data_IF_322755733850
#
_entry.id   IF_322755733850
#
_cell.length_a   1.000
_cell.length_b   1.000
_cell.length_c   1.000
_cell.angle_alpha   90.00
_cell.angle_beta   90.00
_cell.angle_gamma   90.00
#
_symmetry.space_group_name_H-M   'P 1'
#
loop_
_entity.id
_entity.type
_entity.pdbx_description
1 polymer ?
#
# COMPACT_ATOMS: atom_id res chain seq x y z
N UNK A 1 -19.10 -3.31 30.08
CA UNK A 1 -18.95 -3.20 28.65
C UNK A 1 -20.27 -2.96 27.95
N UNK A 2 -20.51 -1.96 27.01
CA UNK A 2 -21.54 -1.53 25.86
C UNK A 2 -21.85 -1.47 25.02
N UNK A 3 -22.51 -2.39 24.00
CA UNK A 3 -22.29 -2.36 22.72
C UNK A 3 -23.46 -1.51 22.43
N UNK A 4 -22.46 -0.50 21.48
CA UNK A 4 -23.35 0.95 21.07
C UNK A 4 -22.51 1.85 20.24
N UNK A 5 -22.60 3.12 19.21
CA UNK A 5 -24.21 3.41 19.47
C UNK A 5 -25.26 2.12 18.47
N UNK A 6 -26.37 2.66 18.33
CA UNK A 6 -27.60 1.92 17.53
C UNK A 6 -26.68 1.70 16.21
N UNK A 7 -26.46 0.41 15.88
CA UNK A 7 -26.22 -0.37 14.35
C UNK A 7 -24.61 -0.69 15.09
N UNK A 8 -24.53 -0.42 15.91
CA UNK A 8 -22.69 -1.20 16.62
C UNK A 8 -22.65 -2.85 16.43
N UNK A 9 -22.62 -4.39 17.08
CA UNK A 9 -22.17 -4.99 16.93
C UNK A 9 -20.70 -5.35 17.53
N UNK A 10 -21.10 -6.52 18.22
CA UNK A 10 -19.55 -7.36 19.08
C UNK A 10 -19.86 -8.97 19.03
N UNK A 11 -19.51 -9.25 17.40
CA UNK A 11 -19.24 -10.08 16.90
C UNK A 11 -17.75 -10.79 17.37
N UNK A 12 -17.42 -12.10 16.94
CA UNK A 12 -16.63 -12.84 17.62
C UNK A 12 -16.06 -12.67 19.04
N UNK A 13 -14.47 -12.30 19.01
CA UNK A 13 -13.90 -11.75 20.10
C UNK A 13 -14.85 -10.68 21.09
N UNK A 14 -15.51 -10.08 20.12
CA UNK A 14 -16.45 -8.72 21.17
C UNK A 14 -17.07 -9.35 21.89
N UNK A 15 -18.04 -10.59 21.46
CA UNK A 15 -19.03 -11.94 22.34
C UNK A 15 -18.39 -11.81 23.74
N UNK A 16 -16.67 -12.69 23.60
CA UNK A 16 -16.19 -12.79 25.08
C UNK A 16 -16.04 -11.96 25.91
N UNK A 17 -15.79 -10.42 24.98
CA UNK A 17 -15.34 -9.09 25.59
C UNK A 17 -16.85 -8.27 26.35
N UNK A 18 -17.61 -8.48 26.28
CA UNK A 18 -19.30 -8.27 26.89
C UNK A 18 -19.67 -9.23 27.83
N UNK A 19 -18.99 -10.66 27.18
CA UNK A 19 -20.09 -11.51 28.41
C UNK A 19 -18.98 -11.66 29.32
N UNK A 20 -17.61 -11.46 29.65
CA UNK A 20 -16.46 -11.35 30.58
C UNK A 20 -16.65 -9.88 31.62
N UNK A 21 -17.30 -8.84 30.83
CA UNK A 21 -17.71 -7.82 31.75
C UNK A 21 -18.63 -7.92 32.97
N UNK A 22 -18.45 -7.05 33.79
CA UNK A 22 -19.09 -7.22 34.95
C UNK A 22 -20.47 -6.30 35.22
N UNK A 23 -20.72 -5.43 34.09
CA UNK A 23 -21.85 -5.35 33.26
C UNK A 23 -21.94 -5.69 31.60
N UNK A 24 -22.93 -6.17 31.11
CA UNK A 24 -23.30 -6.49 30.08
C UNK A 24 -24.39 -5.56 29.78
N UNK A 25 -24.07 -4.48 28.57
CA UNK A 25 -25.11 -3.85 28.39
C UNK A 25 -25.35 -3.42 26.54
N UNK A 26 -26.41 -3.38 25.81
CA UNK A 26 -26.22 -2.91 24.66
C UNK A 26 -27.15 -1.54 24.37
N UNK A 27 -26.97 -1.03 23.02
CA UNK A 27 -27.75 0.19 22.53
C UNK A 27 -29.09 -1.06 21.92
N UNK A 28 -30.21 -0.38 21.27
CA UNK A 28 -31.36 -0.84 20.47
C UNK A 28 -30.57 -0.91 18.96
N UNK A 29 -31.06 -1.79 18.26
CA UNK A 29 -30.58 -2.08 17.29
C UNK A 29 -29.22 -2.77 17.05
N UNK A 30 -28.10 -2.57 17.86
CA UNK A 30 -27.06 -3.86 17.97
C UNK A 30 -27.13 -5.41 18.18
N UNK A 31 -26.18 -6.04 17.79
CA UNK A 31 -25.94 -7.22 17.35
C UNK A 31 -24.29 -7.59 18.01
N UNK A 32 -25.43 -9.36 18.63
CA UNK A 32 -23.99 -10.19 19.61
C UNK A 32 -23.64 -11.19 18.94
N UNK A 33 -23.01 -11.89 18.92
CA UNK A 33 -22.70 -13.35 18.93
C UNK A 33 -21.52 -13.69 17.65
N UNK A 34 -21.89 -14.53 17.03
CA UNK A 34 -21.08 -14.97 15.81
C UNK A 34 -19.54 -15.30 16.26
N UNK A 35 -19.30 -15.95 17.02
CA UNK A 35 -17.83 -16.47 18.02
C UNK A 35 -17.48 -17.71 17.58
N UNK A 36 -18.02 -18.45 16.05
CA UNK A 36 -17.11 -19.32 15.94
C UNK A 36 -15.45 -19.28 15.43
N UNK A 37 -14.80 -20.31 15.59
CA UNK A 37 -13.79 -20.18 15.29
C UNK A 37 -13.41 -20.12 13.46
N UNK A 38 -12.91 -18.73 13.37
CA UNK A 38 -11.92 -18.27 11.57
C UNK A 38 -10.34 -18.79 11.59
N UNK A 39 -10.04 -18.89 10.83
CA UNK A 39 -8.72 -18.66 10.37
C UNK A 39 -8.76 -17.24 10.00
N UNK A 40 -7.74 -16.37 10.54
CA UNK A 40 -6.74 -15.10 9.84
C UNK A 40 -7.02 -14.66 8.37
N UNK A 41 -6.78 -15.84 7.78
CA UNK A 41 -6.84 -15.52 6.35
C UNK A 41 -8.25 -15.99 5.39
N UNK A 42 -9.10 -16.49 5.97
CA UNK A 42 -10.65 -17.15 5.97
C UNK A 42 -10.49 -18.31 5.38
N UNK A 43 -9.15 -19.19 5.22
CA UNK A 43 -9.29 -20.54 4.92
C UNK A 43 -9.70 -21.37 5.57
N UNK A 44 -10.05 -22.77 5.43
CA UNK A 44 -10.58 -24.07 6.05
C UNK A 44 -9.58 -24.10 7.53
N UNK A 45 -9.91 -24.49 8.36
CA UNK A 45 -9.18 -24.75 9.43
C UNK A 45 -8.59 -26.50 9.24
N UNK A 46 -7.91 -27.39 9.80
CA UNK A 46 -8.02 -28.57 9.80
C UNK A 46 -9.20 -28.96 11.00
N UNK A 47 -10.07 -30.21 10.61
CA UNK A 47 -10.83 -30.49 11.43
C UNK A 47 -10.63 -30.73 13.11
N UNK A 48 -8.85 -31.28 13.35
CA UNK A 48 -8.85 -31.31 14.56
C UNK A 48 -8.35 -30.03 15.44
N UNK A 49 -7.69 -29.08 14.46
CA UNK A 49 -7.89 -27.93 15.05
C UNK A 49 -8.74 -27.28 15.37
N UNK A 50 -9.51 -27.54 14.58
CA UNK A 50 -10.80 -26.42 14.96
C UNK A 50 -11.86 -26.96 16.15
N UNK A 51 -11.47 -28.40 16.00
CA UNK A 51 -12.80 -28.96 17.19
C UNK A 51 -11.97 -28.61 18.34
N UNK A 52 -10.48 -28.35 18.55
CA UNK A 52 -9.56 -28.53 20.05
C UNK A 52 -9.56 -27.19 20.16
N UNK A 53 -9.73 -25.88 18.99
CA UNK A 53 -10.20 -24.16 19.56
C UNK A 53 -11.54 -24.29 20.00
N UNK A 54 -12.37 -24.71 19.07
CA UNK A 54 -13.51 -24.38 19.48
C UNK A 54 -14.01 -24.84 20.80
N UNK A 55 -13.41 -26.16 21.27
CA UNK A 55 -14.12 -27.02 22.80
C UNK A 55 -13.46 -25.91 23.70
N UNK A 56 -12.29 -25.41 23.09
CA UNK A 56 -11.59 -25.06 24.37
C UNK A 56 -12.03 -23.17 24.51
N UNK A 57 -12.72 -22.85 23.48
CA UNK A 57 -13.67 -21.46 23.55
C UNK A 57 -15.01 -21.69 24.01
N UNK A 58 -15.64 -23.12 23.89
CA UNK A 58 -16.51 -22.93 24.34
C UNK A 58 -16.56 -23.04 26.03
N UNK A 59 -15.20 -24.20 26.74
CA UNK A 59 -14.82 -23.88 27.85
C UNK A 59 -15.14 -22.53 28.45
N UNK A 60 -14.38 -21.34 27.41
CA UNK A 60 -14.02 -20.20 28.41
C UNK A 60 -15.17 -19.38 28.25
N UNK A 61 -15.75 -19.11 26.94
CA UNK A 61 -17.09 -18.76 26.87
C UNK A 61 -18.32 -19.11 28.34
N UNK A 62 -18.15 -20.56 28.20
CA UNK A 62 -18.99 -21.03 29.89
C UNK A 62 -18.46 -20.18 31.11
N UNK A 63 -17.10 -20.03 31.34
CA UNK A 63 -16.80 -19.56 32.47
C UNK A 63 -17.26 -17.69 32.43
N UNK A 64 -16.97 -16.63 31.79
CA UNK A 64 -18.10 -15.88 31.37
C UNK A 64 -19.26 -15.62 31.71
N UNK A 65 -20.05 -16.63 31.38
CA UNK A 65 -21.34 -16.83 31.59
C UNK A 65 -21.92 -17.49 32.98
N UNK A 66 -20.89 -17.79 34.00
CA UNK A 66 -21.48 -18.82 35.52
C UNK A 66 -22.31 -17.96 36.39
N UNK A 67 -21.93 -16.62 36.00
CA UNK A 67 -23.05 -15.96 36.54
C UNK A 67 -24.29 -15.26 36.48
N UNK A 68 -24.77 -15.93 35.19
CA UNK A 68 -26.25 -16.00 34.18
C UNK A 68 -26.89 -17.32 34.07
N UNK A 69 -28.16 -16.99 33.91
CA UNK A 69 -28.97 -18.11 33.97
C UNK A 69 -28.81 -19.26 32.47
N UNK A 70 -28.97 -20.61 33.28
CA UNK A 70 -28.85 -21.38 31.89
C UNK A 70 -28.77 -21.32 30.55
N UNK A 71 -29.87 -20.80 30.34
CA UNK A 71 -30.52 -19.87 28.73
C UNK A 71 -29.03 -19.14 28.19
N UNK A 72 -28.82 -18.41 28.91
CA UNK A 72 -27.81 -17.45 28.21
C UNK A 72 -26.25 -17.92 28.41
N UNK A 73 -26.05 -19.25 29.40
CA UNK A 73 -24.98 -20.07 29.39
C UNK A 73 -25.28 -21.05 27.93
N UNK A 74 -26.02 -21.57 27.46
CA UNK A 74 -26.24 -22.33 26.50
C UNK A 74 -26.73 -21.45 25.25
N UNK A 75 -26.76 -20.51 24.89
CA UNK A 75 -27.37 -19.40 23.64
C UNK A 75 -25.88 -18.97 23.52
N UNK A 76 -24.55 -18.84 24.58
CA UNK A 76 -23.46 -18.01 24.32
C UNK A 76 -22.47 -19.69 24.38
N UNK A 77 -22.57 -20.68 24.34
CA UNK A 77 -21.81 -21.68 23.85
C UNK A 77 -22.62 -22.63 22.08
N UNK A 78 -23.55 -22.12 22.15
CA UNK A 78 -23.82 -22.50 20.83
C UNK A 78 -23.70 -20.83 19.55
N UNK A 79 -23.42 -19.82 20.36
CA UNK A 79 -22.68 -18.60 19.92
C UNK A 79 -21.46 -18.93 19.48
N UNK A 80 -20.87 -20.22 19.41
CA UNK A 80 -19.59 -20.65 19.41
C UNK A 80 -19.19 -21.61 18.81
N UNK A 81 -20.28 -22.38 18.76
CA UNK A 81 -20.31 -23.44 18.00
C UNK A 81 -21.25 -23.70 16.89
N UNK A 82 -22.27 -22.88 17.06
CA UNK A 82 -23.23 -22.58 15.72
C UNK A 82 -23.05 -21.57 15.04
N UNK A 83 -22.24 -20.82 15.31
CA UNK A 83 -21.95 -19.58 15.08
C UNK A 83 -23.18 -18.15 14.83
N UNK A 84 -24.29 -18.99 16.39
CA UNK A 84 -25.60 -17.94 15.92
C UNK A 84 -25.02 -16.28 16.38
N UNK A 85 -25.69 -15.25 16.06
CA UNK A 85 -25.75 -14.42 16.21
C UNK A 85 -27.47 -13.73 16.71
N UNK A 86 -27.85 -12.63 18.01
CA UNK A 86 -28.54 -12.10 17.98
C UNK A 86 -28.73 -10.41 18.27
N UNK A 87 -30.06 -10.19 18.07
CA UNK A 87 -30.18 -9.06 18.67
C UNK A 87 -30.14 -8.21 19.53
N UNK A 88 -29.87 -7.21 20.52
CA UNK A 88 -30.27 -6.84 22.20
C UNK A 88 -31.53 -6.71 22.50
N UNK A 89 -32.40 -7.38 21.98
CA UNK A 89 -33.90 -7.76 22.82
C UNK A 89 -33.81 -9.04 22.80
N UNK A 90 -33.39 -9.75 22.41
CA UNK A 90 -33.34 -11.17 21.94
C UNK A 90 -32.42 -12.10 23.19
N UNK A 91 -31.39 -11.00 22.76
CA UNK A 91 -30.44 -11.86 24.17
C UNK A 91 -30.27 -11.02 26.06
N UNK A 92 -31.11 -9.75 25.85
CA UNK A 92 -31.61 -9.65 27.03
C UNK A 92 -33.09 -10.79 26.80
N UNK A 93 -33.69 -11.03 26.86
CA UNK A 93 -35.07 -11.87 27.26
C UNK A 93 -34.26 -12.88 28.00
N UNK A 94 -33.11 -13.51 27.03
CA UNK A 94 -32.47 -15.10 27.49
C UNK A 94 -31.74 -14.67 28.88
N UNK A 95 -31.45 -13.27 29.40
CA UNK A 95 -30.12 -13.16 30.32
C UNK A 95 -29.08 -13.32 29.88
N UNK A 96 -28.43 -12.97 28.43
CA UNK A 96 -27.33 -12.73 28.24
C UNK A 96 -26.46 -11.20 28.44
N UNK A 97 -27.33 -10.55 28.27
CA UNK A 97 -26.78 -9.17 28.64
C UNK A 97 -27.77 -8.42 30.54
N UNK A 98 -27.33 -7.66 30.85
CA UNK A 98 -27.94 -6.76 32.20
C UNK A 98 -28.74 -6.00 31.61
N UNK A 99 -28.52 -5.31 30.59
CA UNK A 99 -29.62 -3.67 30.30
C UNK A 99 -29.40 -3.48 28.52
N UNK A 100 -30.42 -3.41 29.01
CA UNK A 100 -30.75 -2.21 26.80
C UNK A 100 -30.58 -1.22 27.18
N UNK A 101 -29.90 -0.14 26.64
CA UNK A 101 -29.54 1.04 27.39
C UNK A 101 -29.50 1.90 25.93
N UNK A 102 -30.22 3.16 25.87
CA UNK A 102 -29.58 3.72 24.02
C UNK A 102 -28.72 4.80 24.35
N UNK A 103 -27.99 5.27 25.44
CA UNK A 103 -26.96 6.37 25.78
C UNK A 103 -26.17 5.51 26.96
N UNK A 104 -25.17 6.21 27.17
CA UNK A 104 -24.21 5.69 27.87
C UNK A 104 -24.86 6.55 29.47
N UNK A 105 -25.23 7.64 29.28
CA UNK A 105 -26.15 8.13 30.87
C UNK A 105 -27.16 7.66 31.24
N UNK A 106 -28.32 6.99 30.21
CA UNK A 106 -29.27 6.21 30.67
C UNK A 106 -29.02 4.18 31.19
N UNK A 107 -27.63 4.11 30.55
CA UNK A 107 -27.45 2.96 31.20
C UNK A 107 -26.81 3.20 32.69
N UNK A 108 -25.84 4.54 33.01
CA UNK A 108 -25.47 4.67 34.17
C UNK A 108 -26.62 4.92 35.16
N UNK A 109 -27.48 5.45 34.83
CA UNK A 109 -29.35 5.46 35.38
C UNK A 109 -29.95 3.99 35.61
N UNK A 110 -29.64 3.01 34.97
CA UNK A 110 -30.39 1.31 34.80
C UNK A 110 -29.19 0.88 35.74
N UNK A 111 -27.84 0.62 35.74
CA UNK A 111 -27.22 0.21 36.91
C UNK A 111 -26.71 0.48 37.85
N UNK A 112 -27.27 1.43 38.68
CA UNK A 112 -27.39 2.34 39.29
C UNK A 112 -27.51 1.10 41.10
N UNK A 113 -26.97 0.64 41.79
CA UNK A 113 -27.38 -0.11 42.99
C UNK A 113 -26.97 -1.54 42.05
N UNK A 114 -27.10 -1.81 41.26
CA UNK A 114 -26.50 -2.96 40.99
C UNK A 114 -25.37 -3.76 41.91
N UNK A 115 -25.36 -4.81 41.87
CA UNK A 115 -24.10 -5.68 42.42
C UNK A 115 -22.87 -6.50 41.76
N UNK A 116 -21.88 -6.42 41.79
CA UNK A 116 -20.82 -6.92 40.83
C UNK A 116 -20.15 -6.97 41.64
N UNK A 117 -19.15 -8.01 41.21
CA UNK A 117 -18.34 -9.28 41.99
C UNK A 117 -16.85 -8.35 41.30
N UNK A 118 -15.82 -7.56 42.24
CA UNK A 118 -14.30 -7.13 41.63
C UNK A 118 -13.39 -7.71 42.36
N UNK A 119 -12.62 -8.30 41.63
CA UNK A 119 -11.49 -9.34 42.67
C UNK A 119 -11.56 -9.99 43.78
N UNK A 120 -13.05 -10.63 43.54
CA UNK A 120 -13.21 -11.44 44.72
C UNK A 120 -13.56 -10.72 45.90
N UNK A 121 -14.62 -9.55 45.76
CA UNK A 121 -15.61 -8.50 46.69
C UNK A 121 -17.07 -8.12 45.74
N UNK A 122 -17.85 -8.47 46.71
CA UNK A 122 -19.43 -7.90 46.11
C UNK A 122 -19.30 -6.38 46.37
N UNK A 123 -19.33 -5.78 45.19
CA UNK A 123 -19.46 -3.98 45.13
C UNK A 123 -20.73 -3.30 44.58
N UNK A 124 -21.09 -2.85 44.83
CA UNK A 124 -22.35 -2.11 44.47
C UNK A 124 -22.35 -0.70 43.92
N UNK A 125 -22.80 -0.79 43.01
CA UNK A 125 -22.37 0.55 41.80
C UNK A 125 -23.07 1.51 42.23
N UNK A 126 -22.29 2.45 42.18
CA UNK A 126 -23.25 4.03 42.27
C UNK A 126 -23.12 5.21 41.28
N UNK A 127 -23.75 4.92 40.28
CA UNK A 127 -23.85 5.57 39.03
C UNK A 127 -24.37 6.50 38.28
N UNK A 128 -25.69 6.76 39.49
CA UNK A 128 -26.74 7.76 39.21
C UNK A 128 -26.11 9.09 38.51
N UNK A 129 -25.20 9.68 39.50
CA UNK A 129 -24.79 11.30 38.91
C UNK A 129 -23.03 11.02 39.13
N UNK A 130 -22.84 10.10 38.13
CA UNK A 130 -20.88 10.43 37.77
C UNK A 130 -20.82 11.12 36.59
N UNK A 131 -19.98 11.80 36.75
CA UNK A 131 -19.35 12.20 35.60
C UNK A 131 -18.84 11.62 34.47
N UNK A 132 -19.60 11.67 33.28
CA UNK A 132 -19.31 10.47 32.14
C UNK A 132 -17.61 11.32 31.63
N UNK A 133 -16.20 10.89 32.24
CA UNK A 133 -15.09 11.17 31.23
C UNK A 133 -15.06 9.88 29.85
N UNK A 134 -14.65 10.91 28.93
CA UNK A 134 -14.00 10.46 27.86
C UNK A 134 -13.22 10.50 27.94
N UNK A 135 -12.59 9.39 27.71
CA UNK A 135 -10.63 8.97 27.31
C UNK A 135 -10.73 8.85 25.73
N UNK A 136 -9.89 10.32 25.22
CA UNK A 136 -9.72 9.80 23.83
C UNK A 136 -8.47 8.94 23.26
N UNK A 137 -8.10 8.38 22.07
CA UNK A 137 -7.43 7.82 21.79
C UNK A 137 -5.63 8.56 22.21
N UNK A 138 -4.65 8.11 22.83
CA UNK A 138 -3.58 8.77 23.14
C UNK A 138 -2.78 9.23 21.49
N UNK A 139 -1.57 9.68 21.41
CA UNK A 139 -0.85 9.87 20.46
C UNK A 139 -0.63 8.67 19.95
N UNK A 140 0.06 7.72 20.05
CA UNK A 140 0.37 6.21 19.71
C UNK A 140 -0.89 5.63 19.43
N UNK A 141 -2.27 5.36 19.55
CA UNK A 141 -3.45 4.93 19.64
C UNK A 141 -3.87 5.78 17.69
N UNK A 142 -4.24 6.69 18.25
CA UNK A 142 -4.52 7.60 16.93
C UNK A 142 -3.37 7.33 15.86
N UNK A 143 -1.78 7.15 16.15
CA UNK A 143 -1.06 7.04 14.96
C UNK A 143 -1.35 5.40 14.42
N UNK A 144 -1.51 4.36 15.44
CA UNK A 144 -1.47 3.26 15.25
C UNK A 144 -3.17 2.82 14.34
N UNK A 145 -4.24 3.48 14.57
CA UNK A 145 -5.26 3.65 14.13
C UNK A 145 -5.34 4.38 12.75
N UNK A 146 -4.38 5.16 12.26
CA UNK A 146 -4.09 5.71 10.97
C UNK A 146 -3.50 5.13 10.23
N UNK A 147 -2.63 4.16 10.38
CA UNK A 147 -1.60 3.38 9.85
C UNK A 147 -2.61 1.82 9.53
N UNK A 148 -3.61 1.60 10.18
CA UNK A 148 -4.44 0.24 9.85
C UNK A 148 -5.57 0.98 9.47
N UNK A 149 -5.55 1.84 8.56
CA UNK A 149 -6.46 2.37 7.98
C UNK A 149 -6.41 1.89 6.32
N UNK A 150 -7.18 0.69 5.32
CA UNK A 150 -6.96 0.08 4.28
C UNK A 150 -6.69 1.19 3.78
N UNK A 151 -6.78 2.46 3.38
CA UNK A 151 -6.10 3.64 2.21
C UNK A 151 -5.03 4.06 2.79
N UNK A 152 -4.92 4.42 4.06
CA UNK A 152 -3.69 4.74 3.98
C UNK A 152 -2.48 3.39 4.16
N UNK A 153 -2.98 2.51 4.54
CA UNK A 153 -1.94 1.29 4.52
C UNK A 153 -1.64 1.31 2.43
N UNK A 154 -2.34 1.28 2.04
CA UNK A 154 -2.33 1.72 0.42
C UNK A 154 -1.56 2.63 0.13
N UNK A 155 -1.77 3.70 0.49
CA UNK A 155 -0.91 5.27 0.08
C UNK A 155 1.00 4.74 0.61
N UNK A 156 0.94 4.20 1.81
CA UNK A 156 2.28 4.01 2.15
C UNK A 156 3.04 2.79 1.76
N UNK A 157 2.18 1.21 1.21
CA UNK A 157 2.72 0.44 0.18
C UNK A 157 3.39 0.93 -1.29
N UNK A 158 2.61 1.81 -1.52
CA UNK A 158 2.49 2.33 -2.92
C UNK A 158 3.69 3.27 -2.94
N UNK A 159 3.69 4.17 -1.85
CA UNK A 159 5.08 5.47 -1.61
C UNK A 159 5.97 4.57 -1.50
N UNK A 160 6.39 3.69 -0.09
CA UNK A 160 7.36 2.63 -0.18
C UNK A 160 7.82 2.04 -1.24
N UNK A 161 7.10 1.31 -2.11
CA UNK A 161 7.64 0.37 -3.24
C UNK A 161 8.44 1.93 -4.74
N UNK A 162 7.69 2.51 -4.61
CA UNK A 162 8.09 4.10 -5.43
C UNK A 162 9.51 4.51 -4.74
N UNK A 163 9.57 4.78 -3.44
CA UNK A 163 10.76 5.41 -3.10
C UNK A 163 11.80 4.01 -3.16
N UNK A 164 11.68 2.94 -3.31
CA UNK A 164 12.78 1.81 -3.64
C UNK A 164 12.61 2.23 -4.77
N UNK A 165 12.34 2.17 -5.52
CA UNK A 165 12.51 2.25 -6.64
C UNK A 165 12.89 3.67 -7.79
N UNK A 166 12.77 4.79 -7.12
CA UNK A 166 13.38 5.82 -7.46
C UNK A 166 15.24 5.23 -6.65
N UNK A 167 15.34 5.14 -5.58
CA UNK A 167 16.89 4.90 -5.20
C UNK A 167 17.37 4.11 -5.75
N UNK A 168 16.78 3.02 -6.04
CA UNK A 168 17.42 2.08 -7.26
C UNK A 168 17.51 2.25 -8.73
N UNK A 169 16.52 3.37 -8.85
CA UNK A 169 17.13 3.43 -10.76
C UNK A 169 18.01 4.63 -10.56
N UNK A 170 18.08 5.32 -9.80
CA UNK A 170 19.00 6.85 -9.45
C UNK A 170 20.19 6.86 -8.23
N UNK A 171 21.07 5.86 -7.94
CA UNK A 171 21.76 5.81 -6.75
C UNK A 171 22.29 6.79 -6.53
N UNK A 172 22.47 6.81 -5.20
CA UNK A 172 23.09 8.06 -4.29
C UNK A 172 22.42 9.13 -3.44
N UNK A 173 21.32 9.28 -3.39
CA UNK A 173 20.52 10.18 -2.87
C UNK A 173 19.94 9.91 -1.59
N UNK A 174 19.68 8.49 -1.57
CA UNK A 174 19.47 8.07 0.45
C UNK A 174 18.01 8.31 0.41
N UNK A 175 17.49 10.16 0.63
CA UNK A 175 16.42 10.23 0.93
C UNK A 175 15.17 9.41 0.43
N UNK A 176 15.08 9.08 -0.94
CA UNK A 176 13.92 8.68 -1.22
C UNK A 176 13.65 7.08 -0.96
N UNK A 177 15.32 6.37 -0.76
CA UNK A 177 14.78 4.64 -0.14
C UNK A 177 15.01 5.05 1.07
N UNK A 178 15.49 5.63 2.16
CA UNK A 178 14.89 5.95 3.17
C UNK A 178 13.26 6.18 3.40
N UNK A 179 12.73 6.86 3.28
CA UNK A 179 11.62 7.46 3.42
C UNK A 179 10.54 6.15 2.47
N UNK A 180 10.60 5.21 1.53
CA UNK A 180 10.32 4.66 0.92
C UNK A 180 10.54 3.24 1.86
N UNK A 181 11.86 2.94 2.48
CA UNK A 181 11.59 2.16 3.22
C UNK A 181 11.14 2.22 4.81
N UNK A 182 11.13 3.17 5.22
CA UNK A 182 10.26 3.18 6.14
C UNK A 182 8.51 3.66 5.61
N UNK A 183 8.04 3.87 4.76
CA UNK A 183 6.63 3.67 4.57
C UNK A 183 6.64 2.04 3.70
N UNK A 184 7.63 1.27 3.54
CA UNK A 184 7.04 0.00 3.33
C UNK A 184 6.81 -0.76 4.68
N UNK A 185 7.68 -0.73 5.57
CA UNK A 185 7.98 -1.17 6.52
C UNK A 185 6.41 -0.93 7.81
N UNK A 186 5.81 0.49 7.75
CA UNK A 186 4.93 0.99 7.96
C UNK A 186 3.56 0.32 7.12
N UNK A 187 3.50 0.20 6.04
CA UNK A 187 2.27 -0.72 5.17
C UNK A 187 2.46 -2.01 5.36
N UNK A 188 3.78 -2.51 5.83
CA UNK A 188 3.55 -4.31 6.03
C UNK A 188 3.43 -4.54 7.62
N UNK A 189 3.21 -3.45 8.21
CA UNK A 189 2.46 -3.47 9.70
C UNK A 189 1.04 -4.11 9.31
N UNK A 190 0.61 -2.90 8.85
CA UNK A 190 -0.57 -2.67 8.16
C UNK A 190 -0.91 -3.67 7.64
N UNK A 191 -0.77 -5.04 6.70
CA UNK A 191 -0.67 -5.74 5.96
C UNK A 191 -1.01 -7.68 7.05
N UNK A 192 -0.10 -6.93 8.22
CA UNK A 192 -0.06 -7.82 9.46
C UNK A 192 -1.66 -7.80 10.52
N UNK A 193 -2.05 -6.57 10.46
CA UNK A 193 -3.11 -6.44 11.17
C UNK A 193 -4.94 -6.74 10.13
N UNK A 194 -4.81 -6.27 9.07
CA UNK A 194 -5.86 -5.91 8.05
C UNK A 194 -5.64 -7.64 7.29
N UNK A 195 -7.20 -7.72 6.73
CA UNK A 195 -7.06 -9.10 5.75
C UNK A 195 -6.91 -9.43 4.20
N UNK A 196 -5.41 -9.55 4.79
CA UNK A 196 -4.67 -9.28 3.01
C UNK A 196 -5.10 -10.36 1.98
N UNK A 197 -5.26 -9.94 0.54
CA UNK A 197 -5.31 -11.22 -0.48
C UNK A 197 -4.03 -10.84 -1.02
N UNK A 198 -2.96 -12.37 -0.81
CA UNK A 198 -1.93 -12.11 -1.41
C UNK A 198 -1.84 -12.34 -3.24
N UNK A 199 -2.95 -12.47 -3.78
CA UNK A 199 -3.47 -11.94 -5.21
C UNK A 199 -3.02 -10.68 -5.22
N UNK A 200 -3.51 -9.93 -4.35
CA UNK A 200 -3.55 -8.54 -4.51
C UNK A 200 -2.09 -7.93 -4.49
N UNK A 201 -1.63 -8.30 -3.49
CA UNK A 201 0.26 -8.13 -3.27
C UNK A 201 0.94 -8.33 -4.59
N UNK A 202 0.31 -9.41 -5.06
CA UNK A 202 1.26 -10.27 -6.04
C UNK A 202 0.86 -8.87 -7.27
N UNK A 203 -0.26 -8.93 -7.97
CA UNK A 203 -0.83 -8.08 -8.60
C UNK A 203 0.09 -6.68 -8.53
N UNK A 204 -0.01 -6.05 -7.53
CA UNK A 204 0.91 -4.96 -7.14
C UNK A 204 2.90 -5.03 -7.47
N UNK A 205 2.82 -5.94 -7.11
CA UNK A 205 4.33 -6.21 -7.24
C UNK A 205 4.33 -6.61 -8.64
N UNK A 206 3.71 -7.12 -9.42
CA UNK A 206 3.65 -7.35 -11.00
C UNK A 206 3.30 -5.92 -11.69
N UNK A 207 2.83 -5.27 -11.24
CA UNK A 207 2.95 -3.51 -12.02
C UNK A 207 3.97 -2.62 -11.64
N UNK A 208 4.69 -3.38 -10.62
CA UNK A 208 6.06 -2.63 -10.76
C UNK A 208 7.27 -3.05 -11.45
N UNK A 209 7.03 -4.52 -11.72
CA UNK A 209 7.79 -4.89 -12.38
C UNK A 209 8.16 -5.21 -13.86
N UNK A 210 6.28 -4.27 -13.97
CA UNK A 210 6.23 -3.93 -15.51
C UNK A 210 6.63 -2.83 -15.85
N UNK A 211 6.77 -1.60 -14.74
CA UNK A 211 6.87 -0.85 -14.74
C UNK A 211 8.46 -0.38 -15.31
N UNK A 212 9.45 -1.39 -14.45
CA UNK A 212 10.26 -1.25 -14.34
C UNK A 212 11.68 -1.59 -15.87
N UNK A 213 10.65 -2.91 -16.84
CA UNK A 213 10.93 -3.82 -17.74
C UNK A 213 10.78 -2.78 -18.49
N UNK A 214 9.47 -1.89 -19.03
CA UNK A 214 9.10 -0.73 -19.87
C UNK A 214 9.94 0.46 -19.58
N UNK A 215 10.68 0.93 -18.67
CA UNK A 215 11.62 1.86 -17.96
C UNK A 215 13.01 1.25 -19.22
N UNK A 216 12.95 0.27 -18.93
CA UNK A 216 14.60 -0.73 -19.85
C UNK A 216 14.41 -1.02 -20.64
N UNK A 217 13.43 -1.87 -21.36
CA UNK A 217 12.88 -2.65 -22.37
C UNK A 217 12.61 -1.14 -23.38
N UNK A 218 12.16 -0.31 -23.01
CA UNK A 218 11.28 0.77 -24.02
C UNK A 218 10.20 0.63 -24.78
N UNK A 219 9.50 -0.59 -24.47
CA UNK A 219 8.59 -1.39 -25.23
C UNK A 219 6.95 -0.65 -25.52
N UNK A 220 7.49 1.21 -26.07
CA UNK A 220 6.45 2.22 -26.30
C UNK A 220 5.23 2.06 -25.09
N UNK A 221 5.18 2.04 -24.10
CA UNK A 221 4.56 1.99 -23.14
C UNK A 221 3.36 0.99 -23.28
N UNK A 222 3.58 0.05 -23.99
CA UNK A 222 3.04 -1.61 -23.75
C UNK A 222 2.50 -2.03 -22.10
N UNK A 223 3.48 -2.28 -21.75
CA UNK A 223 4.32 -2.41 -20.76
C UNK A 223 3.38 -1.86 -19.32
N UNK A 224 3.35 -0.17 -19.33
CA UNK A 224 3.14 0.22 -18.91
C UNK A 224 1.47 0.52 -18.28
N UNK A 225 0.84 -0.34 -19.19
CA UNK A 225 -0.81 0.17 -19.62
C UNK A 225 -1.09 -1.36 -19.29
N UNK A 226 -0.41 -2.68 -19.04
CA UNK A 226 -0.57 -4.09 -18.53
C UNK A 226 -0.06 -3.36 -16.75
N UNK A 227 1.08 -2.69 -16.32
CA UNK A 227 1.34 -2.23 -14.96
C UNK A 227 0.09 -1.57 -14.37
N UNK A 228 -0.46 -0.46 -15.36
CA UNK A 228 -1.50 0.47 -14.86
C UNK A 228 -2.69 -0.45 -14.13
N UNK A 229 -3.30 -1.68 -15.58
CA UNK A 229 -4.26 -2.40 -15.08
C UNK A 229 -3.78 -3.41 -13.78
N UNK A 230 -2.33 -4.12 -13.70
CA UNK A 230 -2.46 -4.88 -12.94
C UNK A 230 -2.33 -4.45 -11.19
N UNK A 231 -2.12 -3.35 -11.01
CA UNK A 231 -1.81 -1.91 -10.24
C UNK A 231 -3.55 -2.05 -9.84
N UNK A 232 -3.88 -1.31 -10.28
CA UNK A 232 -5.59 -1.37 -10.14
C UNK A 232 -6.50 -2.68 -9.52
N UNK A 233 -6.16 -3.97 -10.64
CA UNK A 233 -6.63 -4.87 -9.93
C UNK A 233 -5.95 -5.46 -8.48
N UNK A 234 -4.71 -4.92 -8.31
CA UNK A 234 -4.11 -5.53 -6.99
C UNK A 234 -4.52 -4.76 -6.07
N UNK A 235 -4.44 -3.65 -6.57
CA UNK A 235 -5.59 -2.51 -5.06
C UNK A 235 -6.44 -3.10 -5.07
N UNK A 236 -7.81 -3.41 -6.01
CA UNK A 236 -9.07 -3.59 -5.89
C UNK A 236 -8.99 -4.93 -4.60
N UNK A 237 -8.28 -5.86 -5.30
CA UNK A 237 -8.62 -7.01 -4.46
C UNK A 237 -7.07 -7.10 -3.31
N UNK A 238 -6.70 -6.12 -2.94
CA UNK A 238 -5.37 -6.38 -1.74
C UNK A 238 -6.31 -6.56 -0.40
N UNK A 239 -7.06 -6.02 0.12
CA UNK A 239 -7.99 -6.12 1.20
C UNK A 239 -9.32 -6.88 1.29
N UNK A 240 -9.49 -8.62 1.54
CA UNK A 240 -10.55 -9.16 1.40
C UNK A 240 -11.01 -8.88 2.91
N UNK A 241 -12.09 -7.83 2.79
CA UNK A 241 -13.11 -7.35 4.22
C UNK A 241 -13.97 -6.61 3.25
N UNK A 242 -15.11 -7.05 3.56
CA UNK A 242 -16.93 -5.98 3.33
C UNK A 242 -16.65 -4.98 3.83
N UNK A 243 -15.80 -4.92 4.79
CA UNK A 243 -16.13 -3.35 5.96
C UNK A 243 -14.53 -2.48 5.81
N UNK A 244 -13.27 -3.16 5.35
CA UNK A 244 -12.33 -2.48 4.89
C UNK A 244 -11.56 -2.38 3.63
N UNK A 245 -12.37 -1.89 2.85
CA UNK A 245 -12.04 -1.95 1.71
C UNK A 245 -11.38 -0.26 1.18
N UNK A 246 -10.47 -0.36 0.37
CA UNK A 246 -9.96 1.22 -0.68
C UNK A 246 -11.00 1.74 -1.11
N UNK A 247 -10.71 3.21 -0.46
CA UNK A 247 -12.03 3.87 -2.08
C UNK A 247 -11.14 3.90 -3.33
N UNK A 248 -12.53 3.92 -3.61
CA UNK A 248 -12.37 3.38 -5.00
C UNK A 248 -11.91 4.65 -5.89
N UNK A 249 -12.27 5.76 -5.71
CA UNK A 249 -11.67 7.13 -5.78
C UNK A 249 -9.99 7.31 -5.80
N UNK A 250 -9.45 6.62 -4.61
CA UNK A 250 -8.24 6.96 -4.21
C UNK A 250 -7.45 5.89 -4.71
N UNK A 251 -7.60 4.39 -5.27
CA UNK A 251 -7.21 3.68 -6.01
C UNK A 251 -7.36 4.46 -7.74
N UNK A 252 -8.11 4.78 -8.25
CA UNK A 252 -7.92 5.87 -9.73
C UNK A 252 -6.90 6.88 -9.41
N UNK A 253 -7.38 7.89 -8.57
CA UNK A 253 -5.94 9.27 -8.22
C UNK A 253 -4.57 8.56 -8.24
N UNK A 254 -4.11 7.43 -7.42
CA UNK A 254 -3.06 6.34 -6.73
C UNK A 254 -2.65 6.20 -8.70
N UNK A 255 -3.53 5.15 -8.80
CA UNK A 255 -3.19 4.63 -10.34
C UNK A 255 -2.97 5.44 -11.36
N UNK A 256 -3.74 6.68 -11.26
CA UNK A 256 -3.98 7.37 -12.26
C UNK A 256 -2.31 8.29 -12.14
N UNK A 257 -2.02 8.78 -11.15
CA UNK A 257 -0.89 9.18 -10.67
C UNK A 257 0.17 8.93 -11.09
N UNK A 258 0.67 7.34 -10.27
CA UNK A 258 1.85 6.46 -10.73
C UNK A 258 1.68 6.53 -12.27
N UNK A 259 0.70 6.03 -13.18
CA UNK A 259 0.51 5.46 -14.47
C UNK A 259 0.95 6.63 -14.99
N UNK A 260 0.68 8.05 -14.67
CA UNK A 260 1.37 9.19 -15.63
C UNK A 260 2.92 9.56 -15.40
N UNK A 261 2.83 9.25 -13.83
CA UNK A 261 4.33 9.11 -14.20
C UNK A 261 5.45 8.12 -14.92
N UNK A 262 4.83 7.19 -14.75
CA UNK A 262 5.84 5.99 -15.54
C UNK A 262 5.53 6.39 -17.46
N UNK A 263 4.49 7.00 -17.45
CA UNK A 263 4.37 7.10 -19.05
C UNK A 263 5.32 8.49 -19.10
N UNK A 264 5.61 9.46 -18.27
CA UNK A 264 6.25 10.50 -18.66
C UNK A 264 7.67 10.13 -18.66
N UNK A 265 8.27 8.70 -17.54
CA UNK A 265 9.66 8.97 -17.84
C UNK A 265 9.41 7.88 -18.94
N UNK A 266 9.03 7.45 -19.13
CA UNK A 266 9.17 6.05 -20.68
C UNK A 266 9.35 7.11 -21.80
N UNK A 267 8.69 8.29 -21.96
CA UNK A 267 8.33 9.25 -23.00
C UNK A 267 9.66 10.01 -23.26
N UNK A 268 10.43 10.28 -21.87
CA UNK A 268 11.68 11.01 -21.67
C UNK A 268 12.56 9.76 -21.93
N UNK A 269 13.06 8.92 -22.01
CA UNK A 269 13.81 7.51 -21.83
C UNK A 269 13.73 7.63 -23.31
N UNK A 270 12.42 7.25 -23.67
CA UNK A 270 12.59 7.68 -25.27
C UNK A 270 13.22 8.57 -26.36
N UNK A 271 12.75 9.60 -25.74
CA UNK A 271 13.61 10.74 -25.99
C UNK A 271 15.34 11.03 -25.70
N UNK A 272 15.46 10.50 -24.92
CA UNK A 272 16.99 9.94 -24.61
C UNK A 272 17.46 9.65 -25.42
N UNK A 273 17.15 8.25 -25.37
CA UNK A 273 17.28 7.35 -26.54
C UNK A 273 17.33 7.88 -27.94
N UNK A 274 16.39 8.68 -28.68
CA UNK A 274 16.46 9.20 -29.69
C UNK A 274 17.67 10.55 -30.04
N UNK A 275 18.19 10.91 -28.95
CA UNK A 275 19.33 12.46 -29.07
C UNK A 275 20.13 11.63 -29.31
N UNK A 276 20.43 11.66 -30.80
CA UNK A 276 22.13 12.14 -31.17
C UNK A 276 23.07 12.10 -30.58
N UNK A 277 24.30 11.10 -30.59
CA UNK A 277 25.25 11.60 -29.19
C UNK A 277 25.83 13.15 -29.78
N UNK A 278 25.95 13.61 -28.61
CA UNK A 278 26.50 15.24 -28.96
C UNK A 278 27.97 15.05 -28.85
N UNK A 279 28.76 13.98 -28.40
CA UNK A 279 30.08 13.52 -28.22
C UNK A 279 30.54 12.04 -28.79
N UNK A 280 31.86 12.15 -28.75
CA UNK A 280 32.71 11.16 -29.62
C UNK A 280 32.36 10.70 -31.26
N UNK A 281 32.98 9.43 -31.61
CA UNK A 281 33.40 9.44 -33.23
C UNK A 281 31.63 9.87 -34.17
N UNK A 282 30.93 9.59 -33.52
CA UNK A 282 29.42 9.80 -34.27
C UNK A 282 29.00 11.05 -34.18
N UNK A 283 29.33 12.02 -33.13
CA UNK A 283 29.21 13.68 -32.95
C UNK A 283 29.87 14.48 -33.84
N UNK A 284 31.23 14.32 -34.38
CA UNK A 284 32.01 14.62 -35.07
C UNK A 284 31.57 14.30 -36.66
N UNK A 285 31.06 13.62 -37.31
CA UNK A 285 30.30 13.19 -38.20
C UNK A 285 29.25 14.70 -38.65
N UNK A 286 29.45 15.37 -39.42
CA UNK A 286 28.39 16.38 -39.89
C UNK A 286 29.15 17.79 -39.88
N UNK A 287 30.27 17.65 -38.55
CA UNK A 287 30.64 18.95 -38.39
C UNK A 287 31.43 19.59 -39.32
N UNK A 288 31.46 21.05 -39.30
CA UNK A 288 32.32 21.88 -40.26
C UNK A 288 33.83 21.96 -39.47
N UNK A 289 34.93 21.74 -40.56
CA UNK A 289 36.24 22.12 -40.25
C UNK A 289 37.06 23.12 -40.86
N UNK A 290 38.16 23.51 -40.54
CA UNK A 290 38.94 24.23 -41.47
C UNK A 290 40.33 24.11 -41.30
N UNK A 291 40.74 23.41 -43.21
CA UNK A 291 41.62 23.12 -43.47
C UNK A 291 42.89 23.93 -42.40
N UNK A 292 43.86 23.16 -41.93
CA UNK A 292 45.22 24.03 -41.27
C UNK A 292 46.61 23.60 -41.78
N UNK A 293 46.78 22.57 -42.05
CA UNK A 293 47.48 21.81 -43.19
C UNK A 293 47.15 20.98 -44.37
N UNK A 294 47.63 21.27 -45.89
CA UNK A 294 47.05 21.11 -46.93
C UNK A 294 46.77 19.45 -47.06
N UNK A 295 45.54 18.64 -47.47
CA UNK A 295 45.08 17.67 -47.49
C UNK A 295 45.72 16.83 -48.60
N UNK A 296 46.45 16.40 -48.67
CA UNK A 296 46.84 15.82 -49.77
C UNK A 296 47.43 14.17 -49.66
N UNK A 297 46.69 13.30 -49.76
CA UNK A 297 45.44 13.38 -49.33
C UNK A 297 45.37 13.81 -47.71
N UNK A 298 46.16 12.92 -46.48
CA UNK A 298 46.38 12.92 -45.59
C UNK A 298 46.84 14.79 -44.85
N UNK A 299 46.66 15.43 -43.94
CA UNK A 299 46.60 16.81 -43.96
C UNK A 299 46.27 16.57 -42.04
N UNK A 300 45.64 18.16 -41.99
CA UNK A 300 45.25 18.69 -40.38
C UNK A 300 44.12 19.64 -40.70
N UNK A 301 43.13 19.16 -39.99
CA UNK A 301 41.71 20.25 -40.06
C UNK A 301 42.52 20.55 -38.48
N UNK A 302 41.35 22.21 -38.17
CA UNK A 302 40.89 22.25 -36.92
C UNK A 302 39.10 21.64 -37.27
N UNK A 303 39.14 21.41 -35.77
CA UNK A 303 37.52 20.56 -35.52
C UNK A 303 37.35 21.25 -34.02
N UNK A 304 36.32 21.91 -33.68
CA UNK A 304 35.64 21.99 -32.62
C UNK A 304 36.90 22.31 -31.82
N UNK A 305 37.99 23.06 -32.22
CA UNK A 305 38.93 24.04 -31.26
C UNK A 305 39.98 22.98 -31.23
N UNK A 306 40.13 21.69 -31.65
CA UNK A 306 41.60 20.63 -31.68
C UNK A 306 41.79 20.76 -33.03
N UNK A 307 43.25 20.52 -32.74
CA UNK A 307 43.74 19.91 -34.28
C UNK A 307 43.94 18.35 -34.59
N UNK A 308 43.00 17.99 -35.77
CA UNK A 308 42.38 16.67 -35.61
C UNK A 308 43.71 15.85 -36.84
N UNK A 309 43.56 15.25 -37.08
CA UNK A 309 44.32 13.99 -38.12
C UNK A 309 43.20 13.92 -39.57
N UNK A 310 43.61 14.26 -40.57
CA UNK A 310 42.18 14.13 -41.64
C UNK A 310 42.38 13.77 -42.63
N UNK A 311 42.14 13.19 -43.81
CA UNK A 311 41.75 12.53 -44.98
C UNK A 311 41.15 13.43 -45.87
N UNK A 312 41.23 14.04 -46.81
CA UNK A 312 40.24 14.00 -47.85
C UNK A 312 39.42 12.97 -48.51
N UNK A 313 38.73 12.51 -48.98
CA UNK A 313 37.73 11.83 -49.37
C UNK A 313 38.24 11.54 -50.98
N UNK A 314 37.91 12.85 -51.55
CA UNK A 314 38.61 13.19 -52.63
C UNK A 314 39.40 14.65 -53.18
N UNK A 315 40.67 14.45 -54.06
CA UNK A 315 41.24 15.30 -54.36
C UNK A 315 42.28 15.90 -53.33
N UNK A 316 42.78 17.26 -53.74
CA UNK A 316 43.40 17.94 -52.86
C UNK A 316 42.92 18.84 -52.37
N UNK A 317 42.84 19.29 -50.53
CA UNK A 317 42.40 20.29 -49.91
C UNK A 317 43.21 21.23 -49.52
N UNK A 318 42.83 22.48 -50.05
CA UNK A 318 44.26 23.57 -49.52
C UNK A 318 43.92 24.08 -47.85
N UNK A 319 45.25 24.90 -47.52
CA UNK A 319 44.42 25.41 -46.32
C UNK A 319 44.33 26.22 -46.05
N UNK A 320 43.16 26.51 -45.39
CA UNK A 320 41.92 27.66 -44.74
C UNK A 320 40.41 27.04 -45.60
N UNK A 321 40.66 26.66 -46.01
CA UNK A 321 39.06 26.05 -46.57
C UNK A 321 38.56 25.66 -45.48
N UNK A 322 37.01 25.54 -45.88
CA UNK A 322 35.73 24.82 -44.80
C UNK A 322 35.67 23.28 -45.38
N UNK A 323 35.49 22.63 -44.57
CA UNK A 323 35.09 20.83 -45.06
C UNK A 323 34.17 20.66 -44.09
N UNK A 324 33.49 19.54 -44.60
CA UNK A 324 32.51 18.73 -43.53
C UNK A 324 33.34 17.09 -43.33
N UNK A 325 33.12 16.74 -42.50
CA UNK A 325 33.39 15.45 -41.73
C UNK A 325 32.17 14.53 -42.08
N UNK A 326 32.53 13.36 -43.16
CA UNK A 326 31.70 12.55 -43.62
C UNK A 326 32.09 10.94 -43.32
N UNK A 327 32.93 11.03 -42.33
CA UNK A 327 33.23 9.88 -41.90
C UNK A 327 34.78 9.65 -40.80
N UNK A 328 35.12 8.44 -40.22
CA UNK A 328 36.24 8.71 -39.07
C UNK A 328 36.57 7.07 -38.93
N UNK A 329 37.88 6.88 -39.97
CA UNK A 329 38.78 5.93 -39.44
C UNK A 329 39.63 5.82 -38.71
N UNK A 330 39.65 5.00 -37.46
CA UNK A 330 40.23 5.41 -36.22
C UNK A 330 40.48 6.83 -35.55
N UNK A 331 41.69 7.31 -35.93
CA UNK A 331 41.82 8.54 -35.32
C UNK A 331 42.12 9.54 -36.65
N UNK A 332 41.37 9.57 -37.31
CA UNK A 332 41.30 10.31 -39.04
C UNK A 332 40.32 10.44 -39.32
N UNK A 333 39.73 11.80 -39.45
CA UNK A 333 38.15 12.44 -39.85
C UNK A 333 39.09 12.49 -41.30
N UNK A 334 37.76 11.30 -41.97
CA UNK A 334 37.34 11.71 -43.63
C UNK A 334 36.69 12.76 -43.56
N UNK A 335 37.00 14.01 -44.23
CA UNK A 335 36.45 15.59 -45.07
C UNK A 335 36.30 15.26 -46.48
N UNK A 336 35.45 15.97 -46.69
CA UNK A 336 34.34 16.50 -48.11
C UNK A 336 34.78 18.25 -47.80
N UNK A 337 35.10 18.63 -49.48
CA UNK A 337 35.21 20.27 -49.34
C UNK A 337 33.33 20.73 -49.21
N UNK A 338 33.10 21.30 -48.41
CA UNK A 338 31.83 21.93 -48.50
C UNK A 338 32.04 22.88 -50.36
N UNK A 339 31.23 22.99 -50.98
CA UNK A 339 31.22 23.74 -52.02
C UNK A 339 30.47 24.73 -51.55
N UNK A 340 30.82 25.66 -52.04
CA UNK A 340 30.24 27.15 -51.37
C UNK A 340 29.18 26.89 -52.40
N UNK A 341 28.01 27.40 -52.02
CA UNK A 341 26.63 27.78 -52.64
C UNK A 341 26.66 29.36 -52.63
N UNK A 342 26.50 29.56 -54.12
CA UNK A 342 26.26 30.81 -54.69
C UNK A 342 25.48 31.23 -54.91
#
# INVERSE_FOLDING_TARGET
>A
VWVGPEGARAASAGTFVVLAAHVAAMAPGTTIGAASVVSMQGQELDETSKAKITNDLTARIRNFTQRRGAQAQDWAERAVTEAIAATADEVYKLGVIDYIAPTIPDLLRQMDGMTVRVAGKDTVLRTADLPVENLPMTLPEQFLHLITDPNIAFILLTLGLNGLLFELSSPGGFAAGIIGGICLVLGLYALGVLSVNWTGILFIVLAFVLFIVDIKAATHGVLTVGGIASFVFGALILFSSPVYTISRALVISVAGGTGAFFAFAVSKALMAQKRKPATGREGLIGMRAVVRIPLEPEGMVMLAGELWKARAEEGTIDSGQTVEVVGLEGFTVIVRAVQAES
#
